data_IF_284277153608
#
_entry.id   IF_284277153608
#
_cell.length_a   1.000
_cell.length_b   1.000
_cell.length_c   1.000
_cell.angle_alpha   90.00
_cell.angle_beta   90.00
_cell.angle_gamma   90.00
#
_symmetry.space_group_name_H-M   'P 1'
#
loop_
_entity.id
_entity.type
_entity.pdbx_description
1 polymer ?
#
# COMPACT_ATOMS: atom_id res chain seq x y z
N UNK A 1 18.55 8.70 7.97
CA UNK A 1 18.84 10.26 7.44
C UNK A 1 19.44 11.20 8.08
N UNK A 2 18.87 11.26 9.59
CA UNK A 2 19.62 12.01 10.17
C UNK A 2 21.18 11.50 11.09
N UNK A 3 21.24 10.17 11.08
CA UNK A 3 22.37 9.03 12.12
C UNK A 3 23.29 8.71 11.48
N UNK A 4 22.78 8.27 9.90
CA UNK A 4 23.76 7.58 8.87
C UNK A 4 24.30 8.31 7.93
N UNK A 5 25.28 7.77 7.57
CA UNK A 5 26.53 8.30 6.74
C UNK A 5 26.99 6.81 5.87
N UNK A 6 27.89 6.79 4.42
CA UNK A 6 28.31 6.38 4.19
C UNK A 6 29.26 6.09 4.75
N UNK A 7 30.04 6.68 6.02
CA UNK A 7 31.58 6.15 6.53
C UNK A 7 31.23 5.48 7.74
N UNK A 8 29.80 4.91 7.70
CA UNK A 8 29.60 3.95 8.85
C UNK A 8 29.71 2.70 8.56
N UNK A 9 31.08 1.72 9.14
CA UNK A 9 30.84 0.28 9.03
C UNK A 9 30.85 -0.16 10.04
N UNK A 10 29.43 -0.69 10.47
CA UNK A 10 29.06 -1.52 11.54
C UNK A 10 29.46 -0.62 12.59
N UNK A 11 30.07 -0.94 14.16
CA UNK A 11 30.16 0.44 14.84
C UNK A 11 31.56 1.43 14.53
N UNK A 12 32.31 1.26 13.30
CA UNK A 12 33.59 2.20 13.58
C UNK A 12 32.94 3.30 12.51
N UNK A 13 33.34 4.41 12.58
CA UNK A 13 33.27 5.79 12.08
C UNK A 13 34.57 6.27 11.27
N UNK A 14 34.51 5.93 9.87
CA UNK A 14 35.61 6.62 9.25
C UNK A 14 35.20 8.10 8.82
N UNK A 15 36.79 8.58 7.82
CA UNK A 15 36.95 10.19 7.46
C UNK A 15 35.96 9.52 6.20
N UNK A 16 35.32 10.42 6.05
CA UNK A 16 34.23 10.05 4.77
C UNK A 16 35.26 10.61 3.82
N UNK A 17 35.91 11.42 3.58
CA UNK A 17 37.00 11.73 2.52
C UNK A 17 38.11 10.60 2.21
N UNK A 18 38.11 9.51 3.24
CA UNK A 18 39.26 8.44 3.03
C UNK A 18 39.14 7.37 1.83
N UNK A 19 40.59 7.89 1.05
CA UNK A 19 40.18 7.28 -0.24
C UNK A 19 39.73 6.03 -0.28
N UNK A 20 39.71 5.12 0.29
CA UNK A 20 39.27 3.83 0.36
C UNK A 20 37.66 3.76 0.45
N UNK A 21 37.13 4.80 1.08
CA UNK A 21 36.00 4.99 1.30
C UNK A 21 34.72 5.11 -0.31
N UNK A 22 34.78 4.55 -1.32
CA UNK A 22 34.52 4.89 -2.61
C UNK A 22 32.86 4.93 -3.13
N UNK A 23 31.92 4.73 -1.65
CA UNK A 23 30.59 5.21 -1.65
C UNK A 23 29.85 3.93 -1.09
N UNK A 24 28.67 3.93 -1.05
CA UNK A 24 27.31 3.06 -0.21
C UNK A 24 26.90 1.88 -1.01
N UNK A 25 26.55 0.63 -0.74
CA UNK A 25 25.83 -0.35 -1.31
C UNK A 25 24.46 -0.05 -0.27
N UNK A 26 23.76 -0.50 -1.18
CA UNK A 26 22.23 -1.12 -0.84
C UNK A 26 21.70 -2.18 -1.46
N UNK A 27 21.48 -2.92 -0.26
CA UNK A 27 21.17 -4.66 -0.75
C UNK A 27 19.22 -4.99 -0.36
N UNK A 28 18.78 -5.52 -1.07
CA UNK A 28 17.42 -6.21 -0.89
C UNK A 28 17.70 -7.15 -0.09
N UNK A 29 17.57 -7.82 1.12
CA UNK A 29 17.57 -9.05 1.57
C UNK A 29 15.69 -9.49 1.53
N UNK A 30 15.54 -9.92 0.87
CA UNK A 30 14.35 -11.24 1.09
C UNK A 30 13.82 -12.37 1.26
N UNK A 31 15.06 -12.78 2.27
CA UNK A 31 15.02 -14.38 2.94
C UNK A 31 14.12 -14.58 3.92
N UNK A 32 14.01 -13.54 4.47
CA UNK A 32 12.52 -14.21 5.33
C UNK A 32 11.25 -13.15 4.80
N UNK A 33 10.97 -12.67 4.09
CA UNK A 33 9.98 -12.47 3.78
C UNK A 33 9.13 -13.34 2.90
N UNK A 34 8.25 -13.94 3.61
CA UNK A 34 6.93 -15.16 3.36
C UNK A 34 6.24 -14.75 2.26
N UNK A 35 5.09 -15.50 1.76
CA UNK A 35 4.16 -15.22 1.26
C UNK A 35 3.65 -13.43 1.45
N UNK A 36 3.03 -13.16 -0.09
CA UNK A 36 1.92 -11.81 0.15
C UNK A 36 3.14 -10.82 -0.45
N UNK A 37 4.45 -10.55 -0.48
CA UNK A 37 5.11 -9.59 -0.73
C UNK A 37 5.38 -9.50 -2.42
N UNK A 38 4.89 -8.44 -3.20
CA UNK A 38 4.76 -7.93 -4.53
C UNK A 38 5.91 -7.37 -4.60
N UNK A 39 6.23 -6.90 -5.92
CA UNK A 39 7.08 -6.15 -6.41
C UNK A 39 7.14 -4.50 -5.79
N UNK A 40 5.98 -4.14 -5.53
CA UNK A 40 5.57 -2.79 -5.05
C UNK A 40 5.83 -2.71 -3.87
N UNK A 41 5.74 -3.57 -3.01
CA UNK A 41 6.07 -3.51 -1.63
C UNK A 41 7.27 -3.68 -1.98
N UNK A 42 8.34 -4.74 -2.25
CA UNK A 42 9.92 -3.91 -2.23
C UNK A 42 9.87 -2.64 -2.63
N UNK A 43 9.33 -1.91 -4.17
CA UNK A 43 9.44 -0.80 -4.29
C UNK A 43 9.32 0.28 -3.39
N UNK A 44 8.22 0.29 -2.39
CA UNK A 44 7.43 1.02 -1.59
C UNK A 44 8.97 1.24 -0.17
N UNK A 45 9.08 -0.22 0.06
CA UNK A 45 10.42 -0.28 1.25
C UNK A 45 11.38 0.71 0.56
N UNK A 46 12.21 0.09 -0.13
CA UNK A 46 13.49 0.87 -0.94
C UNK A 46 13.44 2.18 -1.27
N UNK A 47 12.39 2.94 -2.15
CA UNK A 47 12.71 3.88 -2.49
C UNK A 47 12.77 4.83 -1.55
N UNK A 48 12.42 5.04 -0.53
CA UNK A 48 12.94 5.96 0.26
C UNK A 48 14.24 6.08 0.65
N UNK A 49 14.47 5.03 1.47
CA UNK A 49 16.26 4.59 1.77
C UNK A 49 17.01 5.24 0.80
N UNK A 50 16.48 4.31 -0.85
CA UNK A 50 17.29 4.97 -1.84
C UNK A 50 17.71 6.43 -2.28
N UNK A 51 16.78 7.33 -1.79
CA UNK A 51 16.63 8.80 -1.87
C UNK A 51 17.29 9.20 -1.03
N UNK A 52 17.31 8.77 0.51
CA UNK A 52 18.20 8.88 1.44
C UNK A 52 19.72 8.37 0.96
N UNK A 53 20.03 7.35 0.03
CA UNK A 53 21.44 6.61 -0.08
C UNK A 53 21.88 7.82 -1.11
N UNK A 54 21.33 8.85 -2.24
CA UNK A 54 21.88 9.20 -3.34
C UNK A 54 21.61 10.16 -2.64
N UNK A 55 21.27 11.04 -1.31
CA UNK A 55 22.28 12.70 -1.32
C UNK A 55 23.10 12.50 -0.53
N UNK A 56 23.26 11.24 0.59
CA UNK A 56 23.99 11.42 1.35
C UNK A 56 25.63 10.51 0.55
N UNK A 57 25.39 10.35 -0.31
CA UNK A 57 26.66 9.80 -1.67
C UNK A 57 27.06 10.50 -2.15
N UNK A 58 26.14 11.72 -2.66
CA UNK A 58 26.55 12.97 -3.37
C UNK A 58 27.13 14.27 -1.71
N UNK A 59 26.49 14.07 -0.93
CA UNK A 59 27.06 15.59 -0.06
C UNK A 59 27.46 14.93 0.99
N UNK A 60 27.77 13.79 1.58
CA UNK A 60 28.35 12.95 3.15
C UNK A 60 27.23 12.44 3.79
N UNK A 61 28.24 13.28 5.05
CA UNK A 61 26.96 13.00 6.46
C UNK A 61 26.19 14.27 6.07
N UNK A 62 27.24 15.13 6.35
CA UNK A 62 26.64 16.96 6.77
C UNK A 62 25.49 17.39 5.24
N UNK A 63 25.04 16.72 5.09
CA UNK A 63 23.58 17.18 3.86
C UNK A 63 23.05 18.78 3.72
N UNK A 64 23.17 19.83 4.77
CA UNK A 64 23.49 21.26 4.38
C UNK A 64 21.80 21.40 4.62
N UNK A 65 21.05 20.12 4.37
CA UNK A 65 19.14 20.18 4.42
C UNK A 65 18.69 19.83 5.55
N UNK A 66 17.88 20.31 5.98
CA UNK A 66 17.22 19.79 7.20
C UNK A 66 16.17 18.82 6.75
N UNK A 67 15.91 17.27 7.85
CA UNK A 67 15.37 16.52 7.96
C UNK A 67 14.08 16.88 6.94
N UNK A 68 13.31 17.60 7.34
CA UNK A 68 11.61 17.95 7.00
C UNK A 68 11.77 18.45 5.83
N UNK A 69 12.78 19.32 5.30
CA UNK A 69 12.51 19.89 4.40
C UNK A 69 13.21 18.60 3.05
N UNK A 70 14.24 18.07 3.22
CA UNK A 70 14.28 16.83 3.10
C UNK A 70 13.02 16.01 2.26
N UNK A 71 12.66 15.51 3.72
CA UNK A 71 11.05 14.74 3.65
C UNK A 71 9.88 15.42 2.57
N UNK A 72 10.04 16.69 2.68
CA UNK A 72 8.96 17.26 1.83
C UNK A 72 9.20 17.50 0.60
N UNK A 73 10.18 17.62 -0.15
CA UNK A 73 11.38 17.33 -1.41
C UNK A 73 10.92 16.03 -1.84
N UNK A 74 11.15 15.04 -0.99
CA UNK A 74 11.41 13.48 -1.63
C UNK A 74 10.11 13.14 -1.72
N UNK A 75 9.06 14.05 -1.51
CA UNK A 75 7.53 12.90 -1.34
C UNK A 75 7.08 13.67 -2.70
N UNK A 76 7.83 14.31 -3.13
CA UNK A 76 7.15 15.27 -4.30
C UNK A 76 8.27 14.60 -5.73
N UNK A 77 8.81 14.32 -5.32
CA UNK A 77 9.96 13.35 -6.79
C UNK A 77 9.22 11.98 -7.46
N UNK A 78 9.15 12.49 -8.82
CA UNK A 78 8.82 11.14 -9.12
C UNK A 78 9.45 10.47 -9.30
N UNK A 79 8.97 8.62 -9.66
CA UNK A 79 10.24 7.78 -10.46
C UNK A 79 10.59 7.95 -11.68
N UNK A 80 11.60 7.20 -12.14
CA UNK A 80 12.17 7.68 -13.27
C UNK A 80 10.45 7.51 -14.58
N UNK A 81 11.48 8.16 -15.80
CA UNK A 81 10.27 8.44 -16.96
C UNK A 81 9.05 7.20 -17.59
N UNK A 82 7.93 7.24 -17.26
CA UNK A 82 7.24 5.90 -17.86
C UNK A 82 7.23 4.85 -16.49
N UNK A 83 7.51 5.11 -15.32
CA UNK A 83 7.54 4.37 -14.10
C UNK A 83 6.35 4.30 -12.64
N UNK A 84 5.84 4.11 -12.24
CA UNK A 84 4.81 4.22 -11.70
C UNK A 84 4.75 2.93 -11.02
N UNK A 85 5.75 2.52 -10.45
CA UNK A 85 6.01 1.01 -9.61
C UNK A 85 4.60 1.36 -7.80
N UNK A 86 4.64 2.54 -7.51
CA UNK A 86 4.14 3.10 -5.98
C UNK A 86 3.05 3.10 -6.39
N UNK A 87 2.77 3.25 -8.05
CA UNK A 87 0.82 3.55 -8.02
C UNK A 87 0.34 4.72 -7.59
N UNK A 88 1.53 5.81 -7.56
CA UNK A 88 0.38 7.02 -7.19
C UNK A 88 -0.40 7.85 -8.47
N UNK A 89 -1.17 9.01 -7.29
CA UNK A 89 -1.85 9.54 -8.18
C UNK A 89 -2.16 10.60 -7.78
N UNK A 90 -1.53 11.87 -7.98
CA UNK A 90 -1.77 13.18 -7.82
C UNK A 90 -0.30 13.82 -6.60
N UNK A 91 0.10 14.93 -6.48
CA UNK A 91 1.16 14.71 -5.32
C UNK A 91 1.30 15.59 -4.20
N UNK A 92 0.06 15.97 -3.82
CA UNK A 92 -0.29 16.22 -2.97
C UNK A 92 -1.13 15.65 -2.33
N UNK A 93 -1.51 15.36 -0.79
CA UNK A 93 -2.96 14.98 0.14
C UNK A 93 -4.03 16.04 -1.00
N UNK A 94 -4.85 14.86 -1.51
CA UNK A 94 -6.40 15.27 -1.74
C UNK A 94 -6.81 14.10 -2.39
N UNK A 95 -8.22 14.51 -2.79
CA UNK A 95 -9.37 13.77 -3.23
C UNK A 95 -8.83 13.44 -4.87
N UNK A 96 -8.68 12.42 -5.46
CA UNK A 96 -7.44 12.35 -6.59
C UNK A 96 -8.72 11.17 -7.88
N UNK A 97 -9.85 10.87 -6.73
CA UNK A 97 -10.67 10.06 -7.85
C UNK A 97 -11.83 9.99 -7.42
N UNK A 98 -13.37 10.25 -8.17
CA UNK A 98 -14.43 10.31 -7.27
C UNK A 98 -15.34 10.10 -8.66
N UNK A 99 -16.86 9.29 -8.28
CA UNK A 99 -17.65 8.52 -9.18
C UNK A 99 -18.76 8.96 -8.31
N UNK A 100 -19.81 9.01 -8.70
CA UNK A 100 -21.06 9.19 -8.72
C UNK A 100 -21.84 8.00 -8.09
N UNK A 101 -21.72 7.02 -8.93
CA UNK A 101 -22.13 5.58 -9.25
C UNK A 101 -21.30 4.69 -9.84
N UNK A 102 -21.22 3.39 -9.14
CA UNK A 102 -20.15 2.64 -9.86
C UNK A 102 -20.73 2.02 -10.37
N UNK A 103 -21.13 1.11 -11.80
CA UNK A 103 -21.82 0.71 -12.85
C UNK A 103 -21.01 -0.67 -12.44
N UNK A 104 -21.56 -1.79 -12.44
CA UNK A 104 -20.42 -3.20 -12.75
C UNK A 104 -20.17 -3.19 -14.66
N UNK A 105 -18.92 -3.78 -14.32
CA UNK A 105 -18.23 -3.65 -15.41
C UNK A 105 -17.51 -2.35 -16.06
N UNK A 106 -18.06 -1.56 -15.24
CA UNK A 106 -17.38 0.46 -15.61
C UNK A 106 -15.44 0.28 -15.21
N UNK A 107 -15.12 0.54 -16.46
CA UNK A 107 -13.37 1.25 -16.20
C UNK A 107 -13.16 2.11 -15.66
N UNK A 108 -12.20 2.23 -15.26
CA UNK A 108 -11.25 4.31 -14.79
C UNK A 108 -10.13 3.84 -15.26
N UNK A 109 -9.66 5.27 -15.58
CA UNK A 109 -8.27 5.65 -16.22
C UNK A 109 -7.02 5.24 -15.22
N UNK A 110 -7.30 5.07 -13.99
CA UNK A 110 -6.39 4.34 -13.06
C UNK A 110 -6.30 2.90 -12.90
N UNK A 111 -5.63 2.40 -12.86
CA UNK A 111 -5.19 0.32 -12.55
C UNK A 111 -5.46 0.55 -11.44
N UNK A 112 -4.62 1.04 -10.40
CA UNK A 112 -4.69 1.18 -8.81
C UNK A 112 -4.09 2.39 -8.11
N UNK A 113 -4.01 2.27 -7.02
CA UNK A 113 -3.60 2.96 -5.95
C UNK A 113 -2.94 2.70 -4.78
N UNK A 114 -1.63 3.14 -4.79
CA UNK A 114 -0.28 2.59 -3.84
C UNK A 114 -0.46 3.75 -2.45
N UNK A 115 0.15 2.92 -1.70
CA UNK A 115 0.35 3.37 -0.42
C UNK A 115 0.48 5.42 -0.38
N UNK A 116 0.09 6.15 0.63
CA UNK A 116 -0.96 5.71 1.72
C UNK A 116 -2.16 6.24 0.51
N UNK A 117 -3.36 5.54 1.20
CA UNK A 117 -4.74 5.93 0.40
C UNK A 117 -5.80 5.72 1.58
N UNK A 118 -7.34 6.14 1.40
CA UNK A 118 -8.18 6.02 1.25
C UNK A 118 -9.23 5.84 0.37
N UNK A 119 -9.95 4.58 0.44
CA UNK A 119 -11.19 4.23 -0.57
C UNK A 119 -12.64 4.54 -0.08
N UNK A 120 -13.92 5.41 -0.09
CA UNK A 120 -14.40 5.10 0.14
C UNK A 120 -15.82 5.07 -0.53
N UNK A 121 -16.52 4.80 -0.23
CA UNK A 121 -17.91 4.71 -1.09
C UNK A 121 -19.34 3.92 -0.15
N UNK A 122 -20.42 4.75 -0.74
CA UNK A 122 -21.94 3.83 -0.04
C UNK A 122 -22.37 2.58 -0.55
N UNK A 123 -22.94 1.83 0.20
CA UNK A 123 -23.37 0.62 -0.52
C UNK A 123 -24.64 0.28 -0.02
N UNK A 124 -25.63 -0.19 -0.86
CA UNK A 124 -27.25 -0.78 -0.65
C UNK A 124 -26.78 -2.17 -1.25
N UNK A 125 -26.48 -3.15 0.07
CA UNK A 125 -26.32 -4.54 -0.46
C UNK A 125 -27.46 -5.46 -1.06
N UNK A 126 -27.18 -6.37 -1.94
CA UNK A 126 -27.64 -6.98 -2.35
C UNK A 126 -27.55 -8.63 -2.44
N UNK A 127 -27.54 -9.46 -2.68
CA UNK A 127 -27.05 -11.32 -2.58
C UNK A 127 -26.62 -11.09 -3.51
N UNK A 128 -24.87 -11.67 -3.28
CA UNK A 128 -24.20 -11.39 -4.14
C UNK A 128 -23.42 -13.06 -4.01
N UNK A 129 -22.97 -13.46 -4.76
CA UNK A 129 -22.31 -14.83 -5.18
C UNK A 129 -20.92 -14.91 -4.41
N UNK A 130 -20.57 -16.12 -4.29
CA UNK A 130 -19.17 -16.00 -3.60
C UNK A 130 -18.29 -15.79 -4.75
N UNK A 131 -16.90 -15.05 -4.55
CA UNK A 131 -16.43 -14.25 -5.98
C UNK A 131 -16.66 -13.45 -6.40
N UNK A 132 -17.87 -12.50 -5.88
CA UNK A 132 -18.42 -11.49 -6.79
C UNK A 132 -17.21 -9.95 -6.36
N UNK A 133 -16.17 -10.16 -7.02
CA UNK A 133 -15.73 -8.58 -7.11
C UNK A 133 -16.13 -7.18 -7.40
N UNK A 134 -15.76 -6.26 -6.77
CA UNK A 134 -16.25 -4.89 -6.65
C UNK A 134 -14.72 -4.34 -7.52
N UNK A 135 -13.63 -4.72 -7.20
CA UNK A 135 -12.82 -4.18 -8.07
C UNK A 135 -11.76 -4.99 -8.72
N UNK A 136 -11.10 -4.59 -9.79
CA UNK A 136 -10.06 -5.13 -10.26
C UNK A 136 -8.66 -4.34 -10.81
N UNK A 137 -7.44 -4.96 -10.72
CA UNK A 137 -6.27 -4.63 -11.31
C UNK A 137 -5.67 -5.75 -11.66
N UNK A 138 -4.43 -6.11 -12.64
CA UNK A 138 -3.62 -6.94 -13.03
C UNK A 138 -3.16 -7.84 -12.12
N UNK A 139 -2.91 -7.17 -10.41
CA UNK A 139 -2.22 -7.70 -9.36
C UNK A 139 -3.15 -7.83 -8.31
N UNK A 140 -4.19 -7.02 -8.35
CA UNK A 140 -5.23 -7.46 -7.12
C UNK A 140 -6.49 -7.31 -7.00
N UNK A 141 -7.63 -8.10 -6.58
CA UNK A 141 -8.56 -7.79 -6.61
C UNK A 141 -9.62 -7.58 -5.57
N UNK A 142 -10.59 -6.55 -5.32
CA UNK A 142 -11.34 -6.11 -3.94
C UNK A 142 -12.57 -7.00 -4.16
N UNK A 143 -13.10 -7.55 -3.22
CA UNK A 143 -13.91 -8.43 -3.00
C UNK A 143 -15.34 -8.05 -2.69
N UNK A 144 -16.61 -7.74 -2.79
CA UNK A 144 -17.72 -7.59 -2.03
C UNK A 144 -18.10 -9.37 -1.08
N UNK A 145 -17.82 -10.10 -1.67
CA UNK A 145 -18.23 -11.73 -1.73
C UNK A 145 -16.95 -12.40 -1.62
N UNK A 146 -15.93 -12.57 -0.83
CA UNK A 146 -14.80 -13.50 -1.58
C UNK A 146 -14.85 -15.21 -1.57
N UNK A 147 -14.20 -15.90 -2.55
CA UNK A 147 -14.55 -17.16 -2.92
C UNK A 147 -14.62 -18.26 -1.91
N UNK A 148 -13.96 -17.72 -0.29
CA UNK A 148 -14.29 -19.29 0.13
C UNK A 148 -14.80 -18.77 1.54
N UNK A 149 -15.05 -17.59 1.85
CA UNK A 149 -16.06 -17.41 2.58
C UNK A 149 -17.25 -16.53 2.81
N UNK A 150 -17.89 -16.19 1.70
CA UNK A 150 -18.69 -15.15 1.15
C UNK A 150 -18.29 -13.61 2.26
N UNK A 151 -17.42 -13.10 2.32
CA UNK A 151 -16.81 -11.92 3.39
C UNK A 151 -16.32 -11.38 2.03
N UNK A 152 -16.59 -9.74 2.95
CA UNK A 152 -15.54 -8.88 2.24
C UNK A 152 -14.13 -9.22 2.65
N UNK A 153 -13.51 -9.02 1.03
CA UNK A 153 -11.94 -8.78 1.56
C UNK A 153 -11.15 -8.91 0.08
N UNK A 154 -9.94 -9.04 -0.20
CA UNK A 154 -9.04 -8.69 -1.36
C UNK A 154 -8.09 -10.02 -1.21
N UNK A 155 -7.81 -10.49 -2.37
CA UNK A 155 -6.76 -11.39 -3.24
C UNK A 155 -5.78 -9.89 -4.25
N UNK A 156 -4.37 -10.43 -3.39
CA UNK A 156 -3.09 -10.09 -4.47
C UNK A 156 -2.16 -11.13 -4.52
N UNK A 157 -1.75 -11.31 -5.57
CA UNK A 157 -0.59 -12.05 -5.77
C UNK A 157 -0.89 -13.57 -5.49
N UNK A 158 -2.28 -14.01 -5.68
CA UNK A 158 -2.98 -15.38 -5.11
C UNK A 158 -3.36 -15.46 -3.88
N UNK A 159 -2.68 -14.54 -3.02
CA UNK A 159 -3.37 -14.43 -1.53
C UNK A 159 -4.82 -13.84 -0.86
N UNK A 160 -5.40 -14.54 -0.92
CA UNK A 160 -6.64 -14.22 -0.14
C UNK A 160 -6.48 -13.46 2.02
N UNK A 161 -7.30 -12.19 1.56
CA UNK A 161 -7.23 -11.87 2.97
C UNK A 161 -8.58 -11.59 2.98
N UNK A 162 -9.44 -11.68 4.02
CA UNK A 162 -10.59 -11.84 4.25
C UNK A 162 -10.72 -10.90 5.72
N UNK A 163 -12.02 -10.10 5.47
CA UNK A 163 -12.08 -9.18 6.69
C UNK A 163 -13.24 -10.06 7.27
N UNK A 164 -13.60 -9.49 8.60
CA UNK A 164 -14.57 -10.62 9.40
C UNK A 164 -15.83 -9.20 9.05
N UNK A 165 -16.46 -9.17 7.92
CA UNK A 165 -17.30 -8.44 7.46
C UNK A 165 -18.53 -8.96 5.97
N UNK A 166 -19.65 -9.18 6.13
CA UNK A 166 -20.39 -9.13 4.82
C UNK A 166 -21.75 -8.13 5.07
N UNK A 167 -21.28 -7.65 3.99
CA UNK A 167 -23.16 -6.87 3.18
C UNK A 167 -24.23 -7.86 3.15
N UNK A 168 -25.06 -7.57 4.02
CA UNK A 168 -26.23 -8.07 3.83
C UNK A 168 -26.96 -7.61 2.80
N UNK A 169 -28.07 -8.31 2.05
CA UNK A 169 -29.22 -7.69 1.09
C UNK A 169 -29.85 -6.38 2.02
N UNK A 170 -30.02 -5.70 1.34
CA UNK A 170 -30.74 -4.42 2.09
C UNK A 170 -30.22 -3.65 2.58
N UNK A 171 -28.93 -3.86 3.27
CA UNK A 171 -28.34 -2.88 4.64
C UNK A 171 -27.46 -2.01 3.81
N UNK A 172 -27.46 -0.89 4.30
CA UNK A 172 -26.79 0.12 3.62
C UNK A 172 -25.87 0.42 4.97
N UNK A 173 -24.77 0.88 4.37
CA UNK A 173 -23.31 0.95 5.14
C UNK A 173 -22.30 2.04 3.85
N UNK A 174 -21.28 3.15 4.79
CA UNK A 174 -20.30 3.43 4.31
C UNK A 174 -19.07 2.95 4.13
N UNK A 175 -18.51 2.43 3.24
CA UNK A 175 -17.29 1.30 3.75
C UNK A 175 -16.07 2.28 3.00
N UNK A 176 -15.06 1.87 3.79
CA UNK A 176 -13.59 2.81 4.19
C UNK A 176 -12.84 2.28 3.81
N UNK A 177 -11.95 1.73 2.75
CA UNK A 177 -10.48 1.17 3.05
C UNK A 177 -9.53 2.13 3.11
N UNK A 178 -8.69 1.71 4.51
CA UNK A 178 -7.17 2.83 4.35
C UNK A 178 -6.26 1.68 3.94
N UNK A 179 -5.25 1.90 3.29
CA UNK A 179 -3.70 0.98 3.28
C UNK A 179 -2.91 1.96 3.82
N UNK A 180 -2.20 1.84 3.94
CA UNK A 180 -0.32 1.85 4.41
C UNK A 180 0.51 0.78 4.14
N UNK A 181 1.85 0.99 3.99
CA UNK A 181 2.99 0.15 3.55
C UNK A 181 2.86 -1.16 4.85
N UNK A 182 1.88 -1.05 5.86
CA UNK A 182 2.13 -1.55 6.98
C UNK A 182 0.96 -2.33 7.01
N UNK A 183 -0.52 -2.14 6.99
CA UNK A 183 -1.52 -2.50 6.83
C UNK A 183 -2.60 -2.16 5.81
N UNK A 184 -3.67 -2.97 5.97
CA UNK A 184 -4.85 -2.49 5.18
C UNK A 184 -6.39 -2.55 6.60
N UNK A 185 -6.59 -1.03 6.52
CA UNK A 185 -7.64 -1.14 7.53
C UNK A 185 -9.43 -0.90 7.15
N UNK A 186 -10.43 -1.94 7.21
CA UNK A 186 -12.21 -1.70 6.74
C UNK A 186 -12.26 -1.34 7.72
N UNK A 187 -13.16 0.19 7.50
CA UNK A 187 -14.36 0.86 8.62
C UNK A 187 -15.40 0.22 7.94
N UNK A 188 -16.46 0.64 8.46
CA UNK A 188 -18.34 0.74 8.11
C UNK A 188 -18.47 1.41 8.88
N UNK A 189 -19.44 2.51 8.42
CA UNK A 189 -19.98 3.71 8.99
C UNK A 189 -19.13 4.74 10.23
N UNK A 190 -17.78 4.63 9.80
CA UNK A 190 -16.69 5.25 10.35
C UNK A 190 -16.05 4.48 11.42
N UNK A 191 -16.73 3.22 12.02
CA UNK A 191 -15.76 2.25 13.22
C UNK A 191 -15.03 1.33 11.98
N UNK A 192 -14.08 0.84 12.67
CA UNK A 192 -13.17 -0.27 12.14
C UNK A 192 -13.63 -1.47 13.02
N UNK A 193 -13.63 -2.48 11.79
CA UNK A 193 -14.12 -3.59 12.05
C UNK A 193 -13.23 -4.54 11.95
N UNK A 194 -11.71 -4.77 11.30
CA UNK A 194 -10.83 -4.93 11.01
C UNK A 194 -9.27 -4.00 10.84
N UNK A 195 -8.12 -4.23 10.97
CA UNK A 195 -6.79 -4.03 10.84
C UNK A 195 -5.78 -4.60 10.61
N UNK A 196 -5.93 -5.27 9.25
CA UNK A 196 -4.99 -6.45 9.03
C UNK A 196 -3.46 -5.94 8.91
N UNK A 197 -2.81 -6.25 9.98
CA UNK A 197 -1.08 -5.73 9.57
C UNK A 197 -0.82 -7.40 9.07
N UNK A 198 0.64 -6.69 8.92
CA UNK A 198 1.70 -7.82 8.58
C UNK A 198 1.63 -8.75 9.73
N UNK A 199 1.72 -9.81 9.61
CA UNK A 199 1.71 -11.17 10.42
C UNK A 199 3.23 -11.70 10.56
N UNK A 200 3.17 -12.14 11.60
CA UNK A 200 5.25 -12.62 11.95
C UNK A 200 4.73 -14.00 11.78
N UNK A 201 4.90 -15.12 11.07
CA UNK A 201 4.51 -16.43 11.07
C UNK A 201 5.81 -17.26 11.63
N UNK A 202 5.76 -18.13 12.75
CA UNK A 202 6.47 -18.96 13.03
C UNK A 202 6.88 -20.20 12.77
N UNK A 203 7.76 -21.10 12.26
CA UNK A 203 8.08 -22.25 12.07
C UNK A 203 9.23 -22.79 12.33
N UNK A 204 9.21 -24.77 11.81
CA UNK A 204 10.69 -25.42 12.68
C UNK A 204 10.32 -24.97 14.06
N UNK A 205 9.41 -25.21 14.74
CA UNK A 205 9.38 -25.04 16.03
C UNK A 205 9.68 -23.63 16.54
N UNK A 206 9.67 -22.70 16.30
CA UNK A 206 9.64 -21.39 16.51
C UNK A 206 11.19 -21.36 16.30
N UNK A 207 11.92 -21.54 15.79
CA UNK A 207 13.15 -21.42 14.94
C UNK A 207 13.65 -20.54 13.89
N UNK A 208 12.53 -20.70 13.21
CA UNK A 208 12.20 -19.40 12.13
C UNK A 208 11.21 -18.68 11.60
N UNK A 209 11.39 -18.20 10.96
CA UNK A 209 10.06 -16.78 11.14
C UNK A 209 9.85 -16.61 9.73
N UNK A 210 9.12 -15.94 9.21
CA UNK A 210 8.43 -15.38 7.73
C UNK A 210 7.61 -14.16 7.95
N UNK A 211 7.45 -13.09 7.36
CA UNK A 211 6.41 -12.25 7.69
C UNK A 211 5.26 -12.53 6.30
N UNK A 212 4.15 -12.54 6.75
CA UNK A 212 3.05 -12.77 6.09
C UNK A 212 2.29 -10.94 5.74
N UNK A 213 2.54 -10.32 4.35
CA UNK A 213 2.31 -9.10 4.28
C UNK A 213 0.89 -9.09 3.74
N UNK A 214 0.13 -8.51 4.51
CA UNK A 214 -1.33 -8.13 4.39
C UNK A 214 -1.85 -6.64 4.12
N UNK A 215 -1.14 -6.15 3.01
CA UNK A 215 -1.38 -4.84 2.37
C UNK A 215 -1.89 -4.63 1.02
N UNK A 216 -2.40 -4.03 0.78
CA UNK A 216 -3.13 -3.92 -0.40
C UNK A 216 -2.43 -2.53 -1.43
N UNK A 217 -2.29 -2.68 -2.73
CA UNK A 217 -2.90 -1.74 -3.57
C UNK A 217 -4.02 -1.78 -3.83
N UNK A 218 -4.37 -0.74 -3.44
CA UNK A 218 -6.14 -0.84 -4.30
C UNK A 218 -6.73 -1.16 -5.60
N UNK A 219 -7.19 -1.80 -6.28
CA UNK A 219 -7.46 -2.22 -7.23
C UNK A 219 -7.95 -0.99 -7.82
N UNK A 220 -8.68 -0.16 -9.47
CA UNK A 220 -9.19 0.70 -9.45
C UNK A 220 -9.42 0.34 -11.11
N UNK A 221 -8.97 -0.43 -11.41
CA UNK A 221 -9.12 -0.67 -13.40
C UNK A 221 -10.69 -0.99 -13.78
N UNK A 222 -10.91 -2.09 -12.92
CA UNK A 222 -12.27 -2.15 -13.53
C UNK A 222 -13.13 -2.51 -12.38
N UNK A 223 -14.45 -2.28 -12.57
CA UNK A 223 -15.43 -2.64 -11.50
C UNK A 223 -16.17 -4.21 -11.80
N UNK A 224 -15.95 -4.74 -11.05
CA UNK A 224 -16.33 -6.52 -11.22
C UNK A 224 -18.25 -6.55 -11.69
N UNK A 225 -18.60 -7.19 -11.84
CA UNK A 225 -20.26 -7.84 -11.69
C UNK A 225 -21.07 -8.30 -10.59
N UNK A 226 -21.58 -6.89 -10.24
CA UNK A 226 -22.05 -7.32 -8.81
C UNK A 226 -24.04 -6.82 -8.49
N UNK A 227 -24.44 -7.02 -8.18
CA UNK A 227 -25.89 -6.78 -7.90
C UNK A 227 -26.20 -6.04 -6.71
N UNK A 228 -25.14 -5.53 -5.54
CA UNK A 228 -25.32 -4.28 -4.87
C UNK A 228 -25.35 -3.02 -5.65
N UNK A 229 -26.11 -1.68 -4.78
CA UNK A 229 -25.31 -0.48 -5.47
C UNK A 229 -24.64 0.37 -4.69
N UNK A 230 -23.18 0.83 -5.69
CA UNK A 230 -22.08 1.33 -5.24
C UNK A 230 -22.58 2.72 -5.63
N UNK A 231 -21.96 3.35 -5.12
CA UNK A 231 -23.03 5.31 -5.23
C UNK A 231 -21.34 5.79 -4.19
N UNK A 232 -20.91 6.78 -4.73
CA UNK A 232 -20.39 8.45 -3.85
C UNK A 232 -19.03 7.68 -3.64
N UNK A 233 -18.38 7.42 -4.50
CA UNK A 233 -16.71 6.17 -4.73
C UNK A 233 -16.44 7.59 -4.28
N UNK A 234 -15.49 7.76 -3.23
CA UNK A 234 -14.05 8.23 -3.72
C UNK A 234 -12.70 8.06 -3.25
N UNK A 235 -11.68 8.52 -4.06
CA UNK A 235 -10.33 8.07 -3.60
C UNK A 235 -9.22 9.46 -2.96
N UNK A 236 -8.51 8.81 -2.03
CA UNK A 236 -7.75 10.16 -1.38
C UNK A 236 -6.07 9.42 -1.35
N UNK A 237 -5.21 10.15 -2.33
CA UNK A 237 -4.30 9.73 -1.89
C UNK A 237 -3.28 9.85 -0.66
N UNK A 238 -4.20 9.90 0.61
CA UNK A 238 -3.63 9.65 2.02
C UNK A 238 -4.53 8.84 2.32
N UNK A 239 -3.92 8.87 4.28
CA UNK A 239 -5.00 7.98 5.23
C UNK A 239 -5.65 9.48 6.18
N UNK A 240 -7.32 9.32 5.05
CA UNK A 240 -7.43 10.26 5.70
C UNK A 240 -8.05 10.06 7.81
N UNK A 241 -7.86 8.90 8.61
CA UNK A 241 -8.12 8.82 9.98
C UNK A 241 -6.53 9.17 10.26
N UNK A 242 -5.86 9.53 9.86
CA UNK A 242 -4.21 9.86 10.41
C UNK A 242 -3.55 10.60 9.22
N UNK A 243 -4.15 11.76 9.76
CA UNK A 243 -3.56 12.97 9.06
C UNK A 243 -2.05 13.37 9.36
#
# INVERSE_FOLDING_TARGET
YKEWTPAHIGKAVFDEKHPSILGGMFAIWNDHVGNGISVKDIHHRIFSPLQTLSVKMWTGAQTGIPYETFNEKRALLSEAPGVNQLARIGKKPELVYERSTVAPGSTSDYPEIGYNYTVSFDITGAKESEGTELFRSPNAVFYLSDPIRGMMGFARDGYLNTFPYKVNPGEKATIQIEGNNCSTTLRVNGKVVDEMNTQKLYFNAGKDSMNYVRTLVFPLEKAGNFNSKVQNLKVYNYCVSKP
#
